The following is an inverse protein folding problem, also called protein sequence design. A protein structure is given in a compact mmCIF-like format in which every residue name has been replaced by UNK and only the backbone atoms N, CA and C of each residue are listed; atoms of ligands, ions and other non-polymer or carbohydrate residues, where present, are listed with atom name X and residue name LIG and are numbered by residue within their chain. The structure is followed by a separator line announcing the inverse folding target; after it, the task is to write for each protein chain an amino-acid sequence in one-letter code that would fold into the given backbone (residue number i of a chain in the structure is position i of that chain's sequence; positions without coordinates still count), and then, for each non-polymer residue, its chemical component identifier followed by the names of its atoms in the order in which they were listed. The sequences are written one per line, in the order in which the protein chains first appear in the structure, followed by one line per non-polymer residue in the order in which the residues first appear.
data_IF_817638069950
#
_entry.id   IF_817638069950
#
_cell.length_a   1.000
_cell.length_b   1.000
_cell.length_c   1.000
_cell.angle_alpha   90.00
_cell.angle_beta   90.00
_cell.angle_gamma   90.00
#
_symmetry.space_group_name_H-M   'P 1'
#
loop_
_entity.id
_entity.type
_entity.pdbx_description
1 polymer ?
#
# COMPACT_ATOMS: atom_id res chain seq x y z
N UNK A 1 -3.45 49.29 -81.64
CA UNK A 1 -3.69 47.98 -81.30
C UNK A 1 -2.25 47.35 -81.53
N UNK A 2 -2.29 46.90 -79.96
CA UNK A 2 -0.98 45.94 -79.41
C UNK A 2 -0.20 46.73 -78.31
N UNK A 3 -0.68 46.99 -77.27
CA UNK A 3 0.14 46.94 -75.82
C UNK A 3 0.86 46.14 -75.37
N UNK A 4 2.13 46.55 -75.59
CA UNK A 4 3.59 45.63 -75.51
C UNK A 4 3.86 45.87 -73.86
N UNK A 5 3.29 44.23 -72.99
CA UNK A 5 3.82 44.21 -71.82
C UNK A 5 5.51 44.36 -71.41
N UNK A 6 6.20 44.51 -71.22
CA UNK A 6 7.64 44.39 -70.37
C UNK A 6 7.35 43.70 -69.65
N UNK A 7 8.12 42.53 -69.16
CA UNK A 7 7.66 41.43 -68.43
C UNK A 7 8.85 41.87 -67.44
N UNK A 8 8.61 43.05 -66.41
CA UNK A 8 9.51 43.83 -65.27
C UNK A 8 9.69 42.75 -64.17
N UNK A 9 10.95 42.08 -64.50
CA UNK A 9 11.53 40.65 -63.77
C UNK A 9 12.71 42.15 -62.74
N UNK A 10 12.30 42.30 -61.77
CA UNK A 10 13.31 42.72 -60.56
C UNK A 10 14.20 41.84 -60.08
N UNK A 11 15.42 42.40 -59.53
CA UNK A 11 16.42 41.43 -59.41
C UNK A 11 16.46 40.33 -58.28
N UNK A 12 16.87 39.18 -58.74
CA UNK A 12 16.97 37.64 -58.41
C UNK A 12 17.45 38.15 -56.51
N UNK A 13 16.87 37.73 -55.72
CA UNK A 13 17.06 37.90 -54.17
C UNK A 13 18.07 37.06 -53.64
N UNK A 14 19.40 37.39 -53.24
CA UNK A 14 20.16 36.02 -52.73
C UNK A 14 19.35 35.22 -51.93
N UNK A 15 19.82 33.59 -52.50
CA UNK A 15 19.31 32.51 -51.85
C UNK A 15 19.15 32.67 -49.94
N UNK A 16 20.18 33.32 -50.05
CA UNK A 16 19.89 33.22 -48.40
C UNK A 16 18.83 33.90 -47.84
N UNK A 17 18.43 34.80 -48.29
CA UNK A 17 17.00 35.63 -48.14
C UNK A 17 16.26 34.82 -48.45
N UNK A 18 15.86 34.04 -49.59
CA UNK A 18 15.26 33.19 -49.64
C UNK A 18 15.14 31.86 -48.49
N UNK A 19 15.88 31.52 -48.27
CA UNK A 19 16.14 30.89 -47.46
C UNK A 19 15.52 31.04 -45.61
N UNK A 20 15.90 32.57 -45.36
CA UNK A 20 15.78 32.83 -44.31
C UNK A 20 14.31 33.42 -44.04
N UNK A 21 13.51 33.80 -44.93
CA UNK A 21 11.83 33.97 -45.24
C UNK A 21 11.43 32.48 -45.26
N UNK A 22 11.77 31.44 -45.65
CA UNK A 22 11.14 30.19 -45.21
C UNK A 22 11.07 29.65 -44.15
N UNK A 23 12.56 29.95 -43.35
CA UNK A 23 12.65 29.55 -42.17
C UNK A 23 11.66 30.19 -41.25
N UNK A 24 11.76 31.59 -41.50
CA UNK A 24 10.43 32.35 -40.66
C UNK A 24 8.97 31.86 -40.80
N UNK A 25 9.20 31.79 -41.90
CA UNK A 25 7.34 31.56 -41.96
C UNK A 25 7.40 29.93 -42.21
N UNK A 26 8.33 28.93 -41.81
CA UNK A 26 8.50 27.60 -40.93
C UNK A 26 7.93 27.54 -39.34
N UNK A 27 8.58 28.56 -38.80
CA UNK A 27 8.33 28.78 -37.81
C UNK A 27 7.30 29.11 -37.84
N UNK A 28 6.86 30.42 -38.43
CA UNK A 28 5.03 30.86 -37.64
C UNK A 28 4.03 29.80 -37.90
N UNK A 29 4.49 28.84 -39.15
CA UNK A 29 3.60 27.70 -39.37
C UNK A 29 3.51 26.60 -37.94
N UNK A 30 4.78 26.79 -37.32
CA UNK A 30 4.63 25.61 -36.23
C UNK A 30 4.22 26.27 -34.71
N UNK A 31 4.57 27.52 -34.53
CA UNK A 31 3.72 28.21 -33.78
C UNK A 31 2.34 28.07 -33.42
N UNK A 32 1.71 28.70 -34.94
CA UNK A 32 0.53 28.53 -35.36
C UNK A 32 -0.21 26.90 -35.25
N UNK A 33 0.27 26.06 -35.66
CA UNK A 33 0.06 25.25 -36.13
C UNK A 33 0.51 23.50 -34.79
N UNK A 34 1.23 24.02 -33.76
CA UNK A 34 1.81 23.62 -32.39
C UNK A 34 0.81 21.88 -32.08
N UNK A 35 -0.48 22.15 -31.88
CA UNK A 35 -1.32 21.41 -31.09
C UNK A 35 -1.63 20.26 -32.29
N UNK A 36 -1.94 20.90 -33.70
CA UNK A 36 -2.27 19.71 -34.44
C UNK A 36 -0.91 18.95 -34.88
N UNK A 37 0.22 19.70 -34.98
CA UNK A 37 1.27 18.94 -35.23
C UNK A 37 1.35 17.78 -34.36
N UNK A 38 1.22 18.25 -32.93
CA UNK A 38 1.38 17.28 -31.66
C UNK A 38 0.34 16.18 -32.14
N UNK A 39 -0.87 16.40 -32.39
CA UNK A 39 -1.63 15.83 -32.36
C UNK A 39 -1.43 14.52 -33.27
N UNK A 40 -1.30 15.07 -34.65
CA UNK A 40 -0.82 14.25 -35.76
C UNK A 40 0.62 13.09 -35.61
N UNK A 41 1.65 13.63 -34.88
CA UNK A 41 2.81 12.94 -34.18
C UNK A 41 2.21 12.24 -33.05
N UNK A 42 0.77 12.08 -32.11
CA UNK A 42 0.63 11.29 -31.52
C UNK A 42 0.09 10.27 -31.87
N UNK A 43 -0.81 10.47 -33.29
CA UNK A 43 -1.66 9.54 -34.22
C UNK A 43 -0.66 8.36 -34.68
N UNK A 44 0.61 9.12 -35.49
CA UNK A 44 1.33 8.68 -35.93
C UNK A 44 1.98 7.79 -35.10
N UNK A 45 2.63 7.89 -33.92
CA UNK A 45 3.67 7.14 -32.36
C UNK A 45 2.75 6.33 -32.35
N UNK A 46 1.41 6.44 -32.70
CA UNK A 46 0.37 5.42 -31.64
C UNK A 46 0.18 4.19 -33.02
N UNK A 47 0.02 4.67 -33.98
CA UNK A 47 -0.11 3.82 -35.47
C UNK A 47 1.63 3.27 -35.70
N UNK A 48 2.23 3.38 -35.09
CA UNK A 48 3.80 2.80 -35.65
C UNK A 48 4.96 2.90 -34.75
N UNK A 49 4.14 2.02 -33.61
CA UNK A 49 4.85 1.41 -32.40
C UNK A 49 6.46 1.01 -32.74
N UNK A 50 6.62 -0.01 -33.61
CA UNK A 50 7.35 -0.49 -33.98
C UNK A 50 8.88 0.24 -34.44
N UNK A 51 8.24 1.00 -35.82
CA UNK A 51 8.92 1.92 -36.25
C UNK A 51 9.71 2.65 -34.82
N UNK A 52 8.93 3.57 -34.18
CA UNK A 52 9.31 4.05 -33.33
C UNK A 52 10.34 3.11 -31.99
N UNK A 53 10.36 2.19 -31.63
CA UNK A 53 11.04 1.64 -30.66
C UNK A 53 12.66 0.90 -31.73
N UNK A 54 12.03 0.69 -33.63
CA UNK A 54 13.37 0.97 -34.02
C UNK A 54 14.48 2.06 -34.48
N UNK A 55 13.43 3.24 -33.79
CA UNK A 55 14.51 4.48 -34.61
C UNK A 55 15.17 4.87 -33.35
N UNK A 56 14.46 4.58 -31.83
CA UNK A 56 14.68 4.87 -30.41
C UNK A 56 16.38 3.92 -30.39
N UNK A 57 16.26 2.12 -30.83
CA UNK A 57 17.10 1.51 -30.62
C UNK A 57 18.41 1.79 -31.41
N UNK A 58 18.09 2.22 -32.41
CA UNK A 58 19.02 2.67 -33.31
C UNK A 58 20.08 3.78 -32.88
N UNK A 59 18.90 4.68 -32.89
CA UNK A 59 20.04 6.45 -31.76
C UNK A 59 20.50 5.94 -30.30
N UNK A 60 19.82 4.50 -29.59
CA UNK A 60 20.81 4.25 -28.37
C UNK A 60 21.99 3.38 -28.82
N UNK A 61 22.10 2.92 -30.08
CA UNK A 61 23.14 2.10 -30.54
C UNK A 61 23.99 3.33 -30.57
N UNK A 62 24.14 3.91 -31.73
CA UNK A 62 24.71 5.03 -32.72
C UNK A 62 25.03 5.94 -30.86
N UNK A 63 24.39 6.18 -30.02
CA UNK A 63 24.73 7.33 -29.26
C UNK A 63 25.04 6.92 -28.20
N UNK A 64 25.00 5.52 -27.38
CA UNK A 64 25.44 4.66 -26.12
C UNK A 64 26.11 5.06 -25.40
N UNK A 65 27.74 5.79 -26.11
CA UNK A 65 28.69 6.65 -25.08
C UNK A 65 28.07 8.17 -24.64
N UNK A 66 27.52 8.75 -25.37
CA UNK A 66 27.36 10.18 -25.19
C UNK A 66 25.92 9.69 -24.29
N UNK A 67 24.84 8.99 -24.14
CA UNK A 67 24.25 8.55 -23.18
C UNK A 67 25.13 8.24 -21.49
N UNK A 68 26.17 7.38 -21.97
CA UNK A 68 26.35 7.13 -20.45
C UNK A 68 27.21 7.92 -20.09
N UNK A 69 28.15 8.97 -20.70
CA UNK A 69 28.44 10.03 -20.06
C UNK A 69 27.60 11.05 -19.78
N UNK A 70 26.92 11.51 -20.63
CA UNK A 70 25.30 12.45 -19.72
C UNK A 70 24.85 11.72 -18.60
N UNK A 71 24.33 10.57 -18.62
CA UNK A 71 23.88 9.71 -17.16
C UNK A 71 24.88 9.81 -16.18
N UNK A 72 26.08 9.95 -15.99
CA UNK A 72 27.38 10.02 -15.54
C UNK A 72 27.56 11.29 -15.06
N UNK A 73 27.37 12.32 -15.63
CA UNK A 73 27.74 13.54 -15.53
C UNK A 73 26.02 14.23 -14.49
N UNK A 74 25.02 13.69 -15.08
CA UNK A 74 23.87 13.99 -14.25
C UNK A 74 23.96 13.70 -12.63
N UNK A 75 24.61 11.67 -13.04
CA UNK A 75 24.37 11.94 -11.05
C UNK A 75 25.31 12.19 -10.37
N UNK A 76 26.72 12.67 -11.00
CA UNK A 76 27.43 13.60 -11.07
C UNK A 76 27.23 14.64 -9.79
N UNK A 77 26.13 15.55 -10.72
CA UNK A 77 25.81 16.58 -10.54
C UNK A 77 24.68 16.23 -9.23
N UNK A 78 23.72 15.65 -9.54
CA UNK A 78 22.69 14.81 -8.57
C UNK A 78 23.85 15.20 -7.02
N UNK A 79 24.35 13.53 -7.21
CA UNK A 79 25.34 13.48 -6.01
C UNK A 79 26.41 15.09 -5.47
N UNK A 80 26.10 15.62 -6.21
CA UNK A 80 27.20 17.26 -5.85
C UNK A 80 26.27 18.26 -5.11
N UNK A 81 24.87 17.92 -5.86
CA UNK A 81 23.46 18.48 -5.32
C UNK A 81 23.07 17.93 -3.59
N UNK A 82 23.17 16.74 -3.37
CA UNK A 82 23.08 15.92 -2.60
C UNK A 82 24.10 16.45 -1.34
N UNK A 83 25.00 16.53 -1.08
CA UNK A 83 26.46 16.89 -0.69
C UNK A 83 26.04 18.40 -0.10
N UNK A 84 25.87 19.51 -1.28
CA UNK A 84 25.75 20.36 -0.74
C UNK A 84 24.56 20.93 0.29
N UNK A 85 23.58 20.08 -0.59
CA UNK A 85 22.20 20.24 0.45
C UNK A 85 22.61 19.46 2.19
N UNK A 86 23.05 18.42 2.22
CA UNK A 86 23.33 17.98 3.42
C UNK A 86 24.36 19.14 4.30
N UNK A 87 25.43 19.49 3.80
CA UNK A 87 26.42 20.61 4.25
C UNK A 87 25.29 21.47 4.39
N UNK A 88 24.40 22.03 3.99
CA UNK A 88 23.54 22.89 4.87
C UNK A 88 22.57 22.88 5.66
N UNK A 89 22.29 21.72 5.40
CA UNK A 89 21.77 20.73 6.67
C UNK A 89 22.28 21.01 7.96
N UNK A 90 23.23 20.45 7.71
CA UNK A 90 24.63 20.46 9.26
C UNK A 90 24.75 21.57 9.69
N UNK A 91 24.97 22.41 8.52
CA UNK A 91 25.79 24.18 8.90
C UNK A 91 24.07 24.65 9.43
N UNK A 92 22.99 24.71 9.38
CA UNK A 92 21.82 24.90 10.12
C UNK A 92 21.25 24.16 11.37
N UNK A 93 21.90 22.84 11.43
CA UNK A 93 21.77 21.94 12.86
C UNK A 93 22.67 22.97 13.51
N UNK A 94 24.04 22.94 13.43
CA UNK A 94 25.04 23.06 14.20
C UNK A 94 24.57 24.76 14.43
N UNK A 95 24.11 25.72 13.38
CA UNK A 95 23.90 26.98 13.93
C UNK A 95 22.23 27.29 14.65
N UNK A 96 21.91 26.39 14.57
CA UNK A 96 20.48 26.01 15.34
C UNK A 96 20.45 25.67 17.02
N UNK A 97 21.77 24.96 16.99
CA UNK A 97 22.38 24.44 18.44
C UNK A 97 22.88 25.63 19.34
N UNK A 98 24.44 25.80 18.56
CA UNK A 98 24.36 27.28 18.88
C UNK A 98 23.74 28.55 19.55
N UNK A 99 22.55 28.41 18.33
CA UNK A 99 21.43 29.72 18.63
C UNK A 99 20.70 29.52 19.84
N UNK A 100 20.47 27.92 20.31
CA UNK A 100 19.63 27.55 21.76
C UNK A 100 20.79 27.10 22.85
N UNK A 101 22.01 27.38 22.50
CA UNK A 101 23.13 27.39 23.96
C UNK A 101 23.22 28.63 24.06
N UNK A 102 23.37 29.72 23.00
CA UNK A 102 23.45 31.04 23.49
C UNK A 102 22.05 31.42 24.50
N UNK A 103 21.10 31.08 24.62
CA UNK A 103 19.53 31.23 25.13
C UNK A 103 18.62 30.87 25.55
N UNK A 104 19.10 29.40 26.29
CA UNK A 104 18.75 28.05 26.49
C UNK A 104 16.93 28.92 27.17
N UNK A 105 17.32 29.89 28.28
CA UNK A 105 16.16 30.37 28.88
C UNK A 105 14.97 31.19 27.89
N UNK A 106 15.21 32.13 27.17
CA UNK A 106 14.26 32.75 26.16
C UNK A 106 13.42 31.27 25.39
N UNK A 107 14.17 30.30 24.72
CA UNK A 107 13.60 29.36 24.05
C UNK A 107 12.84 28.97 24.76
N UNK A 108 12.92 28.58 25.78
CA UNK A 108 12.04 27.86 26.96
C UNK A 108 11.01 28.48 27.40
N UNK A 109 10.90 29.53 27.25
CA UNK A 109 9.79 30.94 27.63
C UNK A 109 9.33 30.50 26.06
N UNK A 110 9.74 31.25 25.00
CA UNK A 110 8.93 31.09 23.75
C UNK A 110 8.31 29.72 23.58
N UNK A 111 8.51 28.62 23.83
CA UNK A 111 8.05 27.14 24.12
C UNK A 111 6.84 27.43 25.05
N UNK A 112 6.96 27.98 26.26
CA UNK A 112 5.54 28.03 27.02
C UNK A 112 4.68 28.87 26.86
N UNK A 113 5.26 29.60 26.16
CA UNK A 113 4.21 30.92 25.34
C UNK A 113 3.37 30.37 24.59
N UNK A 114 4.21 29.83 23.51
CA UNK A 114 3.68 28.63 22.84
C UNK A 114 2.32 28.06 22.95
N UNK A 115 2.62 27.20 23.98
CA UNK A 115 2.00 26.12 24.49
C UNK A 115 0.82 26.73 25.42
N UNK A 116 0.88 28.29 25.82
CA UNK A 116 -0.23 29.16 26.30
C UNK A 116 -0.84 29.63 25.10
N UNK A 117 -0.25 30.06 24.39
CA UNK A 117 -1.50 30.19 22.93
C UNK A 117 -2.16 29.08 22.36
N UNK A 118 -1.04 27.53 22.20
CA UNK A 118 -2.05 26.92 22.10
C UNK A 118 -3.33 26.79 22.83
N UNK A 119 -2.96 26.35 23.90
CA UNK A 119 -4.09 25.91 24.95
C UNK A 119 -5.32 26.98 24.75
N UNK A 120 -5.26 28.32 24.80
CA UNK A 120 -5.95 29.40 24.73
C UNK A 120 -6.67 29.58 23.54
N UNK A 121 -6.20 29.09 22.37
CA UNK A 121 -6.47 29.14 21.45
C UNK A 121 -7.22 27.73 21.11
N UNK A 122 -7.03 26.75 21.19
CA UNK A 122 -8.07 25.77 20.97
C UNK A 122 -7.91 24.63 22.41
N UNK A 123 -8.50 24.64 23.45
CA UNK A 123 -7.89 24.21 24.91
C UNK A 123 -8.57 22.96 24.96
N UNK A 124 -9.69 22.15 23.97
CA UNK A 124 -10.18 20.80 23.71
C UNK A 124 -9.52 20.04 23.09
N UNK A 125 -8.71 20.47 21.95
CA UNK A 125 -8.44 19.88 20.73
C UNK A 125 -6.41 19.88 21.52
N UNK A 126 -6.02 21.03 22.02
CA UNK A 126 -4.88 20.38 23.36
C UNK A 126 -5.05 19.43 23.92
N UNK A 127 -6.21 18.90 24.15
CA UNK A 127 -6.56 17.75 25.11
C UNK A 127 -6.57 16.66 24.26
N UNK A 128 -7.19 16.67 23.63
CA UNK A 128 -7.48 15.88 22.20
C UNK A 128 -5.56 14.90 22.03
N UNK A 129 -5.00 16.40 21.32
CA UNK A 129 -3.71 15.91 20.90
C UNK A 129 -2.76 15.48 21.93
N UNK A 130 -3.12 16.02 23.30
CA UNK A 130 -2.18 15.33 23.86
C UNK A 130 -2.28 13.77 24.63
N UNK A 131 -3.36 13.38 24.90
CA UNK A 131 -3.93 12.37 24.87
C UNK A 131 -3.29 11.04 23.88
N UNK A 132 -3.74 12.07 22.53
CA UNK A 132 -3.55 11.12 21.33
C UNK A 132 -2.10 10.96 21.23
N UNK A 133 -1.48 11.35 21.61
CA UNK A 133 0.49 11.61 21.58
C UNK A 133 0.52 10.46 22.62
N UNK A 134 0.00 10.97 23.68
CA UNK A 134 0.35 9.51 24.94
C UNK A 134 -0.14 8.39 24.87
N UNK A 135 -1.24 8.25 23.95
CA UNK A 135 -1.50 7.15 23.66
C UNK A 135 -0.68 6.51 22.68
N UNK A 136 0.33 7.50 21.92
CA UNK A 136 0.61 6.53 20.52
C UNK A 136 2.26 6.40 21.35
N UNK A 137 2.39 7.21 21.83
CA UNK A 137 3.91 6.80 23.13
C UNK A 137 3.28 5.23 23.76
N UNK A 138 2.14 5.01 24.57
CA UNK A 138 1.75 3.60 25.38
C UNK A 138 1.77 3.21 24.54
N UNK A 139 1.24 2.90 23.74
CA UNK A 139 1.19 1.57 22.66
C UNK A 139 2.34 1.21 21.55
N UNK A 140 3.16 2.58 21.56
CA UNK A 140 4.57 2.39 20.80
C UNK A 140 5.80 1.48 22.02
N UNK A 141 5.51 2.18 23.48
CA UNK A 141 6.16 1.28 24.43
C UNK A 141 5.98 0.80 25.59
N UNK A 142 4.60 -0.19 25.01
CA UNK A 142 3.40 -1.01 26.00
C UNK A 142 4.65 -2.10 26.68
N UNK A 143 5.42 -2.75 25.54
CA UNK A 143 6.06 -4.29 26.11
C UNK A 143 7.17 -3.66 26.61
N UNK A 144 7.81 -2.94 26.54
CA UNK A 144 9.18 -2.29 27.34
C UNK A 144 8.92 -1.51 28.62
N UNK A 145 7.32 -0.84 28.91
CA UNK A 145 7.04 -0.62 30.26
C UNK A 145 6.48 -1.97 30.72
N UNK A 146 5.86 -2.84 29.97
CA UNK A 146 5.76 -4.45 30.73
C UNK A 146 6.97 -5.07 31.02
N UNK A 147 8.15 -5.02 30.31
CA UNK A 147 8.95 -6.20 30.60
C UNK A 147 10.04 -5.85 31.62
N UNK A 148 9.63 -3.72 32.00
CA UNK A 148 10.63 -3.25 32.57
C UNK A 148 9.75 -3.49 34.14
N UNK A 149 7.92 -3.23 34.38
CA UNK A 149 7.37 -4.13 35.45
C UNK A 149 7.04 -5.58 35.16
N UNK A 150 7.31 -6.48 34.23
CA UNK A 150 7.69 -7.78 34.77
C UNK A 150 8.98 -8.32 35.26
N UNK A 151 10.45 -7.33 35.11
CA UNK A 151 11.68 -7.81 35.70
C UNK A 151 11.60 -7.20 37.18
N UNK A 152 11.12 -5.54 37.41
CA UNK A 152 10.57 -5.11 38.73
C UNK A 152 9.85 -6.26 39.46
N UNK A 153 8.62 -7.12 39.05
CA UNK A 153 8.36 -8.47 39.68
C UNK A 153 9.24 -9.38 40.09
N UNK A 154 9.54 -9.33 39.14
CA UNK A 154 10.70 -11.14 39.02
C UNK A 154 11.56 -10.53 40.26
N UNK A 155 12.33 -9.61 40.37
CA UNK A 155 13.53 -9.16 40.62
C UNK A 155 13.35 -8.85 42.04
N UNK A 156 12.20 -8.35 42.56
CA UNK A 156 11.40 -7.89 44.12
C UNK A 156 9.75 -8.20 44.20
N UNK A 157 9.94 -8.98 44.56
CA UNK A 157 8.24 -9.37 44.58
C UNK A 157 7.55 -9.17 45.72
N UNK A 158 8.26 -8.73 47.20
CA UNK A 158 7.88 -8.43 48.63
C UNK A 158 7.37 -7.19 48.26
N UNK A 159 7.45 -6.31 48.09
CA UNK A 159 6.59 -5.17 48.06
C UNK A 159 4.92 -5.55 47.85
N UNK A 160 5.17 -6.05 46.44
CA UNK A 160 3.55 -6.45 46.05
C UNK A 160 2.82 -7.56 46.89
N UNK A 161 3.61 -8.26 47.53
CA UNK A 161 3.07 -9.42 48.05
C UNK A 161 2.55 -8.70 49.92
N UNK A 162 3.44 -7.65 50.52
CA UNK A 162 3.04 -7.36 51.77
C UNK A 162 2.18 -6.53 51.34
N UNK A 163 2.15 -5.48 50.16
CA UNK A 163 0.98 -4.62 49.70
C UNK A 163 0.01 -4.97 49.79
N UNK A 164 -0.42 -6.54 49.13
CA UNK A 164 -2.07 -7.53 48.82
C UNK A 164 -1.57 -7.96 50.56
N UNK A 165 -1.01 -8.02 51.10
CA UNK A 165 -1.26 -9.00 52.30
C UNK A 165 -2.10 -7.71 52.87
N UNK A 166 -1.86 -6.25 53.52
CA UNK A 166 -1.92 -5.35 54.07
C UNK A 166 -3.88 -5.03 53.78
N UNK A 167 -3.74 -4.92 52.16
CA UNK A 167 -5.07 -4.70 51.52
C UNK A 167 -5.79 -5.70 52.11
N UNK A 168 -5.60 -7.23 52.00
CA UNK A 168 -6.56 -8.22 52.26
C UNK A 168 -6.78 -8.33 53.82
N UNK A 169 -5.70 -7.81 54.62
CA UNK A 169 -6.42 -8.02 56.62
C UNK A 169 -6.88 -6.60 56.52
N UNK A 170 -7.28 -5.48 56.20
CA UNK A 170 -7.99 -4.38 55.80
C UNK A 170 -9.13 -4.80 55.37
N UNK A 171 -9.73 -5.08 54.21
CA UNK A 171 -10.65 -5.43 53.06
C UNK A 171 -10.90 -6.46 52.87
N UNK A 172 -10.64 -7.68 53.87
CA UNK A 172 -10.43 -8.98 53.77
C UNK A 172 -12.47 -8.87 53.05
N UNK A 173 -13.18 -8.56 54.00
CA UNK A 173 -14.57 -8.94 53.96
C UNK A 173 -15.17 -8.37 52.68
N UNK A 174 -14.72 -7.41 52.77
CA UNK A 174 -15.45 -6.29 51.26
C UNK A 174 -14.65 -7.55 49.91
N UNK A 175 -13.29 -7.65 50.04
CA UNK A 175 -13.29 -8.80 48.89
C UNK A 175 -14.05 -9.78 48.94
N UNK A 176 -14.17 -10.51 50.21
CA UNK A 176 -15.24 -11.60 50.16
C UNK A 176 -16.61 -11.67 49.23
N UNK A 177 -17.36 -10.16 50.39
CA UNK A 177 -18.71 -9.55 49.48
C UNK A 177 -18.30 -9.74 47.84
N UNK A 178 -17.72 -9.02 47.43
CA UNK A 178 -17.61 -8.57 46.11
C UNK A 178 -17.65 -10.05 45.20
N UNK A 179 -16.51 -10.56 45.41
CA UNK A 179 -15.93 -12.17 45.42
C UNK A 179 -18.03 -12.90 45.07
N UNK A 180 -18.40 -12.71 46.19
CA UNK A 180 -20.09 -13.78 46.22
C UNK A 180 -20.82 -12.65 45.17
N UNK A 181 -21.07 -11.69 45.43
CA UNK A 181 -21.66 -10.97 44.68
C UNK A 181 -21.74 -10.86 42.80
N UNK A 182 -20.18 -10.87 42.38
CA UNK A 182 -19.75 -11.27 41.01
C UNK A 182 -20.31 -12.70 40.49
N UNK A 183 -19.59 -13.57 42.01
CA UNK A 183 -19.92 -15.17 41.73
C UNK A 183 -21.77 -15.13 41.21
N UNK A 184 -22.44 -14.43 41.90
CA UNK A 184 -24.14 -14.56 42.00
C UNK A 184 -24.22 -13.73 40.50
N UNK A 185 -24.16 -12.65 40.44
CA UNK A 185 -24.29 -12.24 38.92
C UNK A 185 -23.59 -12.70 37.70
N UNK A 186 -22.77 -13.61 38.35
CA UNK A 186 -22.09 -13.90 36.55
C UNK A 186 -22.24 -15.95 36.53
N UNK A 187 -23.06 -16.23 37.38
CA UNK A 187 -23.15 -17.76 37.89
C UNK A 187 -23.98 -18.59 36.28
N UNK A 188 -24.65 -17.49 35.86
CA UNK A 188 -25.76 -18.14 34.87
C UNK A 188 -24.52 -18.22 33.60
N UNK A 189 -24.33 -16.81 33.46
CA UNK A 189 -23.56 -16.94 32.76
C UNK A 189 -22.47 -17.81 32.49
N UNK A 190 -21.75 -18.41 33.87
CA UNK A 190 -21.03 -19.46 33.51
C UNK A 190 -21.35 -20.62 33.32
N UNK A 191 -23.18 -20.97 34.32
CA UNK A 191 -23.58 -22.20 33.68
C UNK A 191 -24.34 -22.23 32.01
N UNK A 192 -24.21 -21.25 31.48
CA UNK A 192 -24.46 -21.10 30.04
C UNK A 192 -23.30 -21.39 29.14
N UNK A 193 -22.28 -21.02 29.75
CA UNK A 193 -20.88 -21.34 29.03
C UNK A 193 -20.90 -22.60 29.12
N UNK A 194 -20.49 -23.46 30.38
CA UNK A 194 -20.82 -24.67 30.58
C UNK A 194 -21.77 -25.49 29.52
N UNK A 195 -23.15 -25.07 29.43
CA UNK A 195 -24.07 -25.29 28.95
C UNK A 195 -23.87 -25.48 27.12
N UNK A 196 -23.22 -24.46 26.96
CA UNK A 196 -22.57 -24.46 25.41
C UNK A 196 -21.54 -24.55 25.45
N UNK A 197 -20.71 -25.64 25.92
CA UNK A 197 -19.47 -26.51 25.81
C UNK A 197 -19.97 -27.66 25.87
N UNK A 198 -20.79 -28.02 27.02
CA UNK A 198 -21.38 -29.89 26.80
C UNK A 198 -22.11 -29.86 25.37
N UNK A 199 -23.08 -28.96 24.68
CA UNK A 199 -23.80 -29.10 24.07
C UNK A 199 -23.17 -28.92 22.50
N UNK A 200 -21.65 -28.12 22.59
CA UNK A 200 -20.86 -28.56 20.96
C UNK A 200 -19.84 -29.59 21.29
N UNK A 201 -19.84 -30.14 22.70
CA UNK A 201 -19.15 -31.72 22.56
C UNK A 201 -20.20 -32.39 22.63
N UNK A 202 -21.10 -32.76 22.70
CA UNK A 202 -22.55 -33.38 22.35
C UNK A 202 -22.61 -33.01 20.65
N UNK A 203 -22.98 -32.30 20.36
CA UNK A 203 -22.66 -32.31 18.77
C UNK A 203 -21.72 -32.79 18.16
N UNK A 204 -20.60 -32.65 18.64
CA UNK A 204 -19.41 -33.32 18.42
C UNK A 204 -19.49 -35.04 18.25
N UNK A 205 -19.79 -35.69 19.04
CA UNK A 205 -19.31 -37.19 19.47
C UNK A 205 -20.69 -37.44 18.54
N UNK A 206 -21.63 -36.59 18.48
CA UNK A 206 -22.98 -37.31 17.56
C UNK A 206 -22.54 -37.22 16.34
N UNK A 207 -21.97 -36.05 15.97
CA UNK A 207 -21.07 -36.33 14.58
C UNK A 207 -20.08 -37.48 14.46
N UNK A 208 -19.72 -38.19 15.15
CA UNK A 208 -18.48 -39.35 15.55
C UNK A 208 -16.98 -38.70 15.47
N UNK A 209 -16.63 -37.42 15.97
CA UNK A 209 -16.21 -36.96 16.25
C UNK A 209 -14.98 -37.74 17.85
N UNK A 210 -13.90 -37.68 17.68
CA UNK A 210 -13.27 -38.54 18.32
C UNK A 210 -13.20 -37.54 19.82
N UNK A 211 -13.13 -37.78 21.08
CA UNK A 211 -13.14 -36.66 22.19
C UNK A 211 -11.77 -36.26 22.01
N UNK A 212 -11.78 -34.65 22.87
CA UNK A 212 -11.09 -33.49 22.16
C UNK A 212 -9.65 -33.76 23.03
N UNK A 213 -9.66 -34.69 23.93
CA UNK A 213 -8.50 -35.18 24.52
C UNK A 213 -8.82 -36.69 24.64
N UNK A 214 -7.85 -37.17 23.88
CA UNK A 214 -7.95 -38.97 23.45
C UNK A 214 -7.04 -39.66 24.94
N UNK A 215 -6.59 -38.68 25.55
CA UNK A 215 -5.65 -39.13 27.32
C UNK A 215 -6.38 -38.04 28.00
N UNK A 216 -6.22 -38.29 29.13
CA UNK A 216 -7.01 -37.38 30.45
C UNK A 216 -5.47 -37.61 30.93
N UNK A 217 -4.80 -36.52 31.01
CA UNK A 217 -3.74 -36.16 31.75
C UNK A 217 -4.04 -36.07 33.12
N UNK A 218 -3.87 -37.13 33.83
CA UNK A 218 -4.26 -36.56 35.33
C UNK A 218 -3.37 -35.72 35.95
N UNK A 219 -3.76 -35.08 37.40
CA UNK A 219 -2.89 -34.31 38.50
C UNK A 219 -1.59 -34.51 38.28
N UNK A 220 -0.99 -36.16 38.90
CA UNK A 220 0.01 -36.55 38.81
C UNK A 220 1.23 -36.52 38.14
N UNK A 221 0.25 -36.68 36.46
CA UNK A 221 1.07 -36.92 35.10
C UNK A 221 1.72 -35.60 34.86
N UNK A 222 0.70 -34.60 34.92
CA UNK A 222 1.03 -33.50 34.82
C UNK A 222 2.19 -32.41 35.61
N UNK A 223 2.15 -33.02 36.48
CA UNK A 223 3.43 -32.72 37.42
C UNK A 223 4.59 -33.49 37.28
N UNK A 224 4.38 -34.99 36.93
CA UNK A 224 5.71 -35.47 36.48
C UNK A 224 6.12 -35.38 35.15
N UNK A 225 5.60 -34.88 34.12
CA UNK A 225 5.75 -34.02 33.30
C UNK A 225 6.12 -32.63 32.81
N UNK A 226 5.89 -32.39 33.95
CA UNK A 226 6.38 -30.91 34.44
C UNK A 226 7.81 -30.86 34.94
N UNK A 227 8.09 -31.90 35.82
CA UNK A 227 9.31 -31.66 36.72
C UNK A 227 10.27 -32.35 35.23
N UNK A 228 10.02 -33.30 34.23
CA UNK A 228 10.59 -34.44 33.47
C UNK A 228 11.26 -33.12 32.47
N UNK A 229 9.95 -32.14 31.94
CA UNK A 229 10.42 -30.85 31.07
C UNK A 229 11.73 -29.79 31.73
N UNK A 230 11.42 -29.75 33.11
CA UNK A 230 12.21 -28.82 33.88
C UNK A 230 13.46 -29.52 33.93
N UNK A 231 14.13 -30.59 34.26
CA UNK A 231 14.84 -31.96 33.96
C UNK A 231 15.52 -31.63 32.36
N UNK A 232 14.72 -32.29 31.96
CA UNK A 232 15.30 -31.85 30.53
C UNK A 232 15.92 -30.42 29.82
N UNK A 233 14.91 -29.39 29.93
CA UNK A 233 15.53 -28.09 29.84
C UNK A 233 16.37 -27.78 30.26
N UNK A 234 16.94 -28.45 31.87
CA UNK A 234 17.94 -27.56 32.84
C UNK A 234 19.07 -28.30 32.54
N UNK A 235 19.36 -29.18 32.06
CA UNK A 235 20.53 -29.89 32.28
C UNK A 235 21.43 -29.20 30.84
N UNK A 236 22.63 -29.33 31.18
CA UNK A 236 23.71 -29.12 30.26
C UNK A 236 23.82 -30.10 29.64
N UNK A 237 23.72 -29.49 28.01
CA UNK A 237 24.38 -30.70 26.86
C UNK A 237 25.03 -30.43 25.94
N UNK A 238 26.06 -31.59 25.86
CA UNK A 238 27.20 -31.75 24.69
C UNK A 238 26.49 -30.90 23.77
N UNK A 239 27.77 -30.59 22.48
CA UNK A 239 27.95 -30.20 21.31
C UNK A 239 27.17 -31.29 20.33
N UNK A 240 28.03 -32.45 20.88
CA UNK A 240 27.33 -33.74 20.25
C UNK A 240 25.55 -34.37 20.25
N UNK A 241 25.09 -34.25 21.37
CA UNK A 241 24.04 -34.74 21.91
C UNK A 241 23.38 -34.02 20.98
N UNK A 242 23.87 -32.12 21.01
CA UNK A 242 22.93 -31.03 20.26
C UNK A 242 22.79 -31.24 19.02
N UNK A 243 23.68 -31.67 18.47
CA UNK A 243 23.72 -32.17 16.65
C UNK A 243 23.08 -33.45 16.54
N UNK A 244 23.29 -34.66 17.41
CA UNK A 244 22.00 -35.59 17.29
C UNK A 244 20.66 -35.30 17.20
N UNK A 245 20.22 -34.54 18.41
CA UNK A 245 19.03 -33.95 18.45
C UNK A 245 18.61 -33.10 16.78
N UNK A 246 19.30 -32.20 16.26
CA UNK A 246 19.45 -31.24 15.35
C UNK A 246 19.10 -32.12 14.06
N UNK A 247 19.69 -33.57 13.76
CA UNK A 247 20.14 -34.71 13.03
C UNK A 247 19.53 -35.55 13.02
N UNK A 248 18.32 -36.09 13.66
CA UNK A 248 17.87 -37.05 14.31
C UNK A 248 16.84 -37.91 13.22
N UNK A 249 16.53 -38.75 12.84
CA UNK A 249 16.08 -39.55 11.62
C UNK A 249 15.22 -38.57 10.99
N UNK A 250 15.81 -38.42 9.59
CA UNK A 250 14.93 -37.78 8.93
C UNK A 250 13.51 -38.11 8.55
N UNK A 251 12.51 -38.23 8.38
CA UNK A 251 11.54 -38.67 7.99
C UNK A 251 11.77 -39.01 6.41
N UNK A 252 11.46 -40.24 6.03
CA UNK A 252 11.75 -40.92 4.18
C UNK A 252 10.99 -39.72 3.70
N UNK A 253 11.08 -39.41 2.09
CA UNK A 253 10.84 -38.78 1.48
C UNK A 253 9.15 -39.51 1.17
N UNK A 254 9.08 -40.77 1.24
CA UNK A 254 7.62 -41.49 1.13
C UNK A 254 6.95 -41.55 2.85
N UNK A 255 7.39 -41.13 3.61
CA UNK A 255 6.53 -40.75 5.12
C UNK A 255 6.17 -39.21 4.66
N UNK A 256 7.07 -38.55 4.19
CA UNK A 256 6.20 -37.08 4.24
C UNK A 256 5.30 -36.46 2.72
N UNK A 257 5.46 -37.83 2.04
CA UNK A 257 4.50 -37.75 0.99
C UNK A 257 3.38 -38.69 1.04
N UNK A 258 3.53 -39.72 1.82
CA UNK A 258 2.02 -40.09 2.51
C UNK A 258 1.34 -39.10 3.33
N UNK A 259 2.08 -38.51 4.49
CA UNK A 259 1.61 -37.05 5.32
C UNK A 259 0.93 -36.32 4.08
N UNK A 260 1.07 -35.92 3.20
CA UNK A 260 1.09 -34.67 2.25
C UNK A 260 -0.78 -35.02 2.24
N UNK A 261 -0.48 -36.64 1.38
CA UNK A 261 -1.47 -37.10 0.21
C UNK A 261 -2.58 -37.51 1.85
N UNK A 262 -2.39 -37.22 2.89
CA UNK A 262 -3.24 -37.69 4.07
C UNK A 262 -4.11 -36.40 4.20
N UNK A 263 -3.12 -35.56 4.56
CA UNK A 263 -3.81 -33.89 4.70
C UNK A 263 -4.32 -33.34 3.50
N UNK A 264 -4.09 -33.52 2.52
CA UNK A 264 -4.97 -33.34 1.06
C UNK A 264 -6.37 -34.18 0.95
N UNK A 265 -6.68 -35.25 1.40
CA UNK A 265 -7.62 -36.17 1.64
C UNK A 265 -8.46 -35.54 2.68
N UNK A 266 -7.78 -34.87 3.74
CA UNK A 266 -8.27 -34.42 5.21
C UNK A 266 -8.87 -33.38 4.99
N UNK A 267 -8.67 -32.19 3.63
CA UNK A 267 -8.81 -30.94 3.56
C UNK A 267 -9.85 -31.67 2.59
N UNK A 268 -9.67 -32.24 1.30
CA UNK A 268 -10.56 -31.99 0.36
C UNK A 268 -12.31 -32.26 1.17
N UNK A 269 -12.14 -33.57 2.17
CA UNK A 269 -12.88 -34.31 2.67
C UNK A 269 -13.97 -32.87 3.77
N UNK A 270 -13.33 -32.07 4.39
CA UNK A 270 -13.43 -31.09 4.74
C UNK A 270 -14.27 -30.03 4.07
N UNK A 271 -13.83 -29.58 2.73
CA UNK A 271 -14.15 -28.54 1.62
C UNK A 271 -15.94 -29.35 1.19
N UNK A 272 -15.64 -30.74 1.28
CA UNK A 272 -17.14 -31.41 0.77
C UNK A 272 -17.87 -31.14 1.61
N UNK A 273 -17.54 -31.47 2.80
CA UNK A 273 -18.58 -31.16 4.06
C UNK A 273 -19.48 -30.06 4.34
N UNK A 274 -18.50 -28.93 3.47
CA UNK A 274 -18.88 -27.55 4.49
C UNK A 274 -18.79 -26.92 3.39
N UNK A 275 -19.21 -27.40 1.46
CA UNK A 275 -19.90 -26.46 0.71
C UNK A 275 -21.01 -27.01 0.78
N UNK A 276 -21.96 -27.78 1.60
CA UNK A 276 -23.20 -27.70 1.48
C UNK A 276 -24.17 -27.28 2.75
N UNK A 277 -23.37 -27.03 3.69
CA UNK A 277 -23.79 -26.72 5.18
C UNK A 277 -24.65 -24.72 4.96
N UNK A 278 -25.43 -24.51 4.56
CA UNK A 278 -26.22 -23.36 5.03
C UNK A 278 -25.91 -22.48 6.33
N UNK A 279 -25.67 -23.42 6.96
CA UNK A 279 -25.41 -22.72 9.01
C UNK A 279 -24.21 -22.40 9.20
N UNK A 280 -23.18 -22.44 8.21
CA UNK A 280 -21.96 -21.97 9.01
C UNK A 280 -21.68 -20.04 8.77
N UNK A 281 -21.10 -19.68 9.44
CA UNK A 281 -21.06 -18.31 9.20
C UNK A 281 -19.59 -17.80 8.54
N UNK A 282 -19.79 -17.70 7.24
CA UNK A 282 -18.58 -16.79 6.53
C UNK A 282 -18.00 -16.05 7.26
N UNK A 283 -16.50 -16.94 7.66
CA UNK A 283 -15.85 -16.02 8.03
C UNK A 283 -15.46 -14.40 7.69
N UNK A 284 -15.09 -13.23 8.54
CA UNK A 284 -15.10 -11.84 8.01
C UNK A 284 -14.00 -11.75 6.66
N UNK A 285 -13.23 -12.78 6.85
CA UNK A 285 -11.95 -12.85 5.87
C UNK A 285 -12.73 -14.00 4.45
N UNK A 286 -13.39 -14.79 4.59
CA UNK A 286 -14.41 -15.45 3.52
C UNK A 286 -15.04 -14.58 2.49
N UNK A 287 -15.98 -13.75 3.92
CA UNK A 287 -16.37 -12.73 3.63
C UNK A 287 -15.91 -11.34 2.66
N UNK A 288 -14.99 -10.84 2.81
CA UNK A 288 -14.02 -9.77 2.31
C UNK A 288 -13.65 -10.51 1.15
N UNK A 289 -13.30 -12.14 0.86
CA UNK A 289 -12.85 -12.72 -0.02
C UNK A 289 -13.76 -12.95 -1.36
N UNK A 290 -14.81 -13.43 -1.17
CA UNK A 290 -16.24 -13.16 -1.85
C UNK A 290 -16.44 -12.30 -2.60
N UNK A 291 -16.58 -10.54 -1.55
CA UNK A 291 -16.79 -9.52 -2.01
C UNK A 291 -15.78 -8.68 -3.02
N UNK A 292 -14.23 -9.41 -3.06
CA UNK A 292 -13.34 -9.31 -4.08
C UNK A 292 -13.54 -9.98 -5.27
N UNK A 293 -14.03 -11.05 -5.12
CA UNK A 293 -14.21 -12.03 -6.51
C UNK A 293 -15.31 -11.44 -7.55
N UNK A 294 -16.32 -10.72 -6.02
CA UNK A 294 -17.37 -10.07 -7.46
C UNK A 294 -17.27 -8.34 -7.83
N UNK A 295 -16.28 -8.42 -6.99
CA UNK A 295 -15.52 -6.68 -7.03
C UNK A 295 -14.66 -6.50 -8.23
N UNK A 296 -14.26 -7.78 -8.60
CA UNK A 296 -13.06 -7.93 -9.58
C UNK A 296 -13.75 -8.82 -10.60
N UNK A 297 -15.01 -9.32 -10.96
CA UNK A 297 -16.21 -9.97 -12.09
C UNK A 297 -16.88 -8.55 -12.41
N UNK A 298 -17.34 -8.17 -11.63
CA UNK A 298 -17.65 -6.22 -12.01
C UNK A 298 -16.90 -5.66 -12.43
N UNK A 299 -15.81 -5.64 -12.36
CA UNK A 299 -14.94 -4.49 -13.03
C UNK A 299 -14.49 -5.83 -14.14
N UNK A 300 -14.38 -6.96 -14.85
CA UNK A 300 -14.20 -7.74 -15.87
C UNK A 300 -15.53 -7.61 -16.90
N UNK A 301 -16.66 -7.40 -16.15
CA UNK A 301 -17.74 -7.12 -16.71
C UNK A 301 -17.77 -6.11 -17.69
N UNK A 302 -17.77 -4.90 -16.84
CA UNK A 302 -17.32 -3.73 -17.29
C UNK A 302 -16.19 -3.40 -18.36
N UNK A 303 -15.23 -3.96 -18.06
CA UNK A 303 -14.22 -3.80 -19.18
C UNK A 303 -14.90 -4.81 -20.58
N UNK A 304 -15.51 -6.02 -20.45
CA UNK A 304 -15.79 -6.08 -21.63
C UNK A 304 -17.07 -5.74 -22.06
N UNK A 305 -18.05 -5.30 -21.24
CA UNK A 305 -18.88 -4.16 -22.18
C UNK A 305 -18.57 -3.06 -22.61
N UNK A 306 -17.56 -2.26 -21.78
CA UNK A 306 -16.94 -1.33 -23.30
C UNK A 306 -16.01 -1.80 -24.18
N UNK A 307 -15.58 -2.88 -24.09
CA UNK A 307 -14.87 -3.54 -25.71
C UNK A 307 -16.44 -4.10 -26.72
N UNK A 308 -17.21 -5.07 -26.53
CA UNK A 308 -18.16 -4.80 -27.23
C UNK A 308 -18.70 -3.50 -27.63
N UNK A 309 -18.71 -2.63 -26.81
CA UNK A 309 -19.36 -0.84 -27.22
C UNK A 309 -18.25 -0.43 -28.10
N UNK A 310 -17.41 -0.62 -28.02
CA UNK A 310 -16.01 -0.16 -29.15
C UNK A 310 -15.82 -1.42 -30.39
N UNK A 311 -16.22 -2.34 -30.24
CA UNK A 311 -16.45 -3.16 -31.59
C UNK A 311 -17.83 -3.20 -32.13
N UNK A 312 -18.60 -2.58 -31.77
CA UNK A 312 -19.66 -2.41 -32.15
C UNK A 312 -19.44 -1.11 -32.75
N UNK A 313 -19.43 -0.18 -32.59
CA UNK A 313 -18.68 1.55 -32.90
C UNK A 313 -17.49 0.96 -34.10
N UNK A 314 -16.41 0.10 -33.64
CA UNK A 314 -15.54 0.12 -35.27
C UNK A 314 -16.44 -0.74 -36.56
N UNK A 315 -17.44 -1.84 -36.15
CA UNK A 315 -18.14 -2.26 -37.07
C UNK A 315 -18.97 -1.19 -38.01
N UNK A 316 -19.82 -0.30 -37.47
CA UNK A 316 -20.49 0.57 -37.87
C UNK A 316 -19.47 1.39 -38.67
N UNK A 317 -18.50 1.64 -38.21
CA UNK A 317 -17.86 2.87 -39.25
C UNK A 317 -17.29 1.76 -40.21
N UNK A 318 -17.00 1.11 -40.40
CA UNK A 318 -16.14 -0.59 -41.35
C UNK A 318 -17.59 -0.39 -42.38
N UNK A 319 -19.09 -0.88 -41.77
CA UNK A 319 -20.06 -0.84 -42.63
C UNK A 319 -20.49 0.66 -43.38
N UNK A 320 -20.32 1.68 -42.89
CA UNK A 320 -20.71 3.08 -43.54
C UNK A 320 -19.10 3.29 -44.64
N UNK A 321 -17.83 3.20 -44.37
CA UNK A 321 -16.88 2.92 -45.36
C UNK A 321 -17.22 2.11 -46.63
N UNK A 322 -17.72 0.62 -46.24
CA UNK A 322 -18.09 -0.24 -47.37
C UNK A 322 -19.22 0.25 -48.14
N UNK A 323 -20.17 0.92 -47.74
CA UNK A 323 -21.37 1.21 -48.32
C UNK A 323 -21.37 3.29 -49.34
N UNK A 324 -20.64 3.50 -48.76
CA UNK A 324 -19.98 5.03 -49.34
C UNK A 324 -18.92 4.46 -50.49
N UNK A 325 -19.67 4.91 -51.71
CA UNK A 325 -18.67 4.72 -52.88
C UNK A 325 -17.56 5.90 -52.25
N UNK A 326 -16.28 6.04 -52.56
CA UNK A 326 -15.25 6.83 -52.52
C UNK A 326 -15.83 8.24 -53.22
N UNK A 327 -16.54 9.05 -52.76
CA UNK A 327 -16.81 10.23 -53.87
C UNK A 327 -15.24 10.88 -53.83
N UNK A 328 -14.84 10.83 -55.35
CA UNK A 328 -14.02 11.17 -55.89
C UNK A 328 -13.89 13.18 -55.19
N UNK A 329 -13.03 13.26 -54.54
CA UNK A 329 -12.48 14.72 -54.45
C UNK A 329 -12.54 15.29 -55.62
N UNK A 330 -13.74 16.55 -56.61
CA UNK A 330 -13.12 17.24 -57.66
C UNK A 330 -12.09 17.94 -57.24
N UNK A 331 -11.14 18.00 -57.96
CA UNK A 331 -10.34 18.99 -58.03
C UNK A 331 -10.68 19.94 -59.03
N UNK A 332 -10.81 21.16 -58.25
CA UNK A 332 -11.28 22.74 -59.37
C UNK A 332 -12.63 22.70 -58.42
N UNK A 333 -11.98 23.81 -57.88
CA UNK A 333 -12.47 25.35 -58.00
C UNK A 333 -12.36 25.73 -55.95
N UNK A 334 -11.36 27.33 -56.37
CA UNK A 334 -11.67 28.52 -55.10
C UNK A 334 -12.46 28.66 -54.99
N UNK A 335 -13.56 28.81 -53.88
CA UNK A 335 -14.28 29.92 -53.44
C UNK A 335 -13.73 30.70 -52.30
N UNK A 336 -13.79 31.65 -52.37
CA UNK A 336 -13.45 32.72 -51.05
C UNK A 336 -14.29 31.97 -49.62
N UNK A 337 -13.03 31.83 -48.69
CA UNK A 337 -13.61 31.59 -47.24
C UNK A 337 -14.15 33.01 -46.58
N UNK A 338 -15.76 32.62 -46.21
CA UNK A 338 -16.16 33.88 -45.54
C UNK A 338 -15.53 33.69 -44.08
N UNK A 339 -14.69 34.63 -43.47
CA UNK A 339 -14.81 34.54 -42.01
C UNK A 339 -15.98 34.49 -40.86
N UNK A 340 -15.65 33.68 -40.82
CA UNK A 340 -17.24 33.21 -39.41
C UNK A 340 -16.75 33.60 -38.29
N UNK A 341 -17.29 34.56 -37.02
CA UNK A 341 -16.88 34.97 -36.28
C UNK A 341 -16.44 34.24 -34.81
N UNK A 342 -16.02 34.52 -33.91
CA UNK A 342 -15.39 33.86 -32.78
C UNK A 342 -16.38 33.99 -32.31
N UNK A 343 -17.18 33.27 -31.34
CA UNK A 343 -18.38 32.86 -30.03
C UNK A 343 -17.70 33.92 -28.89
N UNK A 344 -17.77 34.79 -27.83
CA UNK A 344 -17.22 35.01 -26.84
C UNK A 344 -17.11 34.38 -25.90
N UNK A 345 -15.78 34.25 -25.42
CA UNK A 345 -15.19 33.66 -24.18
C UNK A 345 -15.50 34.07 -23.29
N UNK A 346 -16.86 33.75 -22.04
CA UNK A 346 -17.45 34.30 -20.80
C UNK A 346 -16.02 34.29 -20.46
N UNK A 347 -14.90 35.55 -19.29
CA UNK A 347 -14.12 35.51 -18.71
C UNK A 347 -14.51 34.41 -17.49
N UNK A 348 -13.56 33.81 -16.24
CA UNK A 348 -13.62 33.73 -14.95
C UNK A 348 -12.96 34.61 -14.74
N UNK A 349 -13.76 35.40 -13.43
CA UNK A 349 -12.97 36.22 -12.43
C UNK A 349 -12.33 35.87 -11.30
N UNK A 350 -11.06 36.29 -11.24
CA UNK A 350 -10.72 35.98 -9.72
C UNK A 350 -11.20 35.54 -8.70
#
# INVERSE_FOLDING_TARGET
MADEKQPNRGPAKSEEERIARKRAAARRYRESHADEIREKLRQWKAANPDKVKEYAARFRDQHREQIRKENRDRERARAAKARKAEAARERRRVAARERYAADPEAHSEYQRERRRAQRAADPEGYREAKKQRNKRWRDGHRDEQNAKLRAKRRDNPEPKRAAAEKYYAEHGDKVRERRREYYWANHEKQLESQRRWRAAEKRRRDVGLPPRRLHRVLAAERAANHTEADEFFSRPRFRDEILAMRHGPRPTEAEIARLERDNERARAAHAFAMADDPTYPMTASDRRAVERARAAQRHQDAINAEEARLDAIARAINDQLRVEPRRSSPIGEAEPVQPISAPATRGISR
#
